data_IF_490763404441
#
_entry.id   IF_490763404441
#
_cell.length_a   1.000
_cell.length_b   1.000
_cell.length_c   1.000
_cell.angle_alpha   90.00
_cell.angle_beta   90.00
_cell.angle_gamma   90.00
#
_symmetry.space_group_name_H-M   'P 1'
#
loop_
_entity.id
_entity.type
_entity.pdbx_description
1 polymer ?
#
# COMPACT_ATOMS: atom_id res chain seq x y z
N UNK A 1 -37.23 55.67 -61.50
CA UNK A 1 -37.18 54.75 -60.84
C UNK A 1 -36.28 54.17 -59.63
N UNK A 2 -36.51 54.25 -58.39
CA UNK A 2 -35.69 54.02 -57.31
C UNK A 2 -35.75 52.13 -57.02
N UNK A 3 -33.90 51.87 -57.48
CA UNK A 3 -34.10 50.69 -57.20
C UNK A 3 -33.40 50.32 -55.51
N UNK A 4 -35.04 48.99 -55.01
CA UNK A 4 -34.57 49.06 -53.77
C UNK A 4 -33.59 47.94 -53.49
N UNK A 5 -32.42 48.27 -53.19
CA UNK A 5 -31.61 47.14 -52.97
C UNK A 5 -31.61 47.18 -51.43
N UNK A 6 -32.83 45.65 -51.14
CA UNK A 6 -32.62 45.28 -50.15
C UNK A 6 -31.68 44.59 -49.69
N UNK A 7 -30.48 45.52 -48.70
CA UNK A 7 -29.21 44.68 -48.16
C UNK A 7 -29.46 43.59 -47.40
N UNK A 8 -29.48 42.20 -47.82
CA UNK A 8 -29.60 41.29 -47.31
C UNK A 8 -28.71 41.39 -45.97
N UNK A 9 -29.08 41.57 -44.72
CA UNK A 9 -28.19 41.75 -43.24
C UNK A 9 -27.86 40.12 -43.32
N UNK A 10 -26.67 39.21 -43.82
CA UNK A 10 -26.40 38.40 -43.81
C UNK A 10 -25.81 38.28 -42.63
N UNK A 11 -26.82 38.19 -41.32
CA UNK A 11 -25.83 37.93 -40.06
C UNK A 11 -25.07 36.59 -40.25
N UNK A 12 -23.66 37.16 -40.05
CA UNK A 12 -22.25 36.65 -39.93
C UNK A 12 -22.39 36.24 -38.59
N UNK A 13 -22.98 34.66 -38.67
CA UNK A 13 -23.31 33.58 -37.54
C UNK A 13 -21.67 33.94 -37.27
N UNK A 14 -21.06 34.35 -36.07
CA UNK A 14 -19.42 33.80 -35.73
C UNK A 14 -19.65 32.77 -35.27
N UNK A 15 -19.23 31.98 -35.84
CA UNK A 15 -19.12 30.73 -35.46
C UNK A 15 -17.83 30.86 -34.42
N UNK A 16 -18.03 31.42 -33.01
CA UNK A 16 -17.08 31.07 -32.25
C UNK A 16 -16.54 29.60 -32.47
N UNK A 17 -15.63 29.55 -33.23
CA UNK A 17 -14.56 28.03 -32.95
C UNK A 17 -14.37 28.11 -31.88
N UNK A 18 -14.59 27.72 -30.68
CA UNK A 18 -13.93 26.96 -29.35
C UNK A 18 -12.48 26.31 -30.04
N UNK A 19 -11.48 27.56 -29.76
CA UNK A 19 -10.22 27.26 -29.80
C UNK A 19 -9.74 26.29 -29.14
N UNK A 20 -10.14 24.39 -29.23
CA UNK A 20 -9.81 23.44 -28.33
C UNK A 20 -8.29 22.91 -28.48
N UNK A 21 -7.46 23.75 -28.78
CA UNK A 21 -5.95 23.26 -28.60
C UNK A 21 -5.31 23.90 -26.95
N UNK A 22 -5.92 25.29 -26.58
CA UNK A 22 -5.85 24.75 -25.20
C UNK A 22 -6.23 24.09 -24.54
N UNK A 23 -7.31 23.27 -24.48
CA UNK A 23 -8.28 22.09 -23.90
C UNK A 23 -7.06 21.08 -23.53
N UNK A 24 -6.92 21.04 -24.94
CA UNK A 24 -5.56 19.84 -25.23
C UNK A 24 -4.41 20.01 -24.86
N UNK A 25 -3.73 20.99 -24.87
CA UNK A 25 -2.78 20.87 -24.60
C UNK A 25 -2.79 20.99 -22.45
N UNK A 26 -3.60 21.76 -22.27
CA UNK A 26 -4.07 20.95 -20.27
C UNK A 26 -4.30 19.50 -20.34
N UNK A 27 -5.21 19.04 -20.81
CA UNK A 27 -5.06 17.45 -21.06
C UNK A 27 -4.19 16.77 -21.30
N UNK A 28 -2.91 17.10 -22.37
CA UNK A 28 -2.22 16.54 -22.24
C UNK A 28 -1.07 16.51 -21.30
N UNK A 29 -0.53 17.91 -20.82
CA UNK A 29 0.28 17.81 -19.52
C UNK A 29 -0.71 16.78 -17.84
N UNK A 30 -1.92 17.21 -18.13
CA UNK A 30 -2.50 16.36 -17.08
C UNK A 30 -2.26 14.56 -17.18
N UNK A 31 -2.23 14.22 -18.36
CA UNK A 31 -1.97 12.79 -18.44
C UNK A 31 -0.22 12.45 -18.32
N UNK A 32 0.40 13.24 -18.54
CA UNK A 32 2.04 13.53 -18.45
C UNK A 32 2.03 13.34 -16.92
N UNK A 33 1.39 14.24 -16.38
CA UNK A 33 1.77 14.44 -14.82
C UNK A 33 1.45 12.90 -14.45
N UNK A 34 0.01 12.56 -14.32
CA UNK A 34 -0.60 11.21 -13.72
C UNK A 34 0.49 10.14 -14.06
N UNK A 35 0.74 10.19 -15.58
CA UNK A 35 1.79 9.38 -15.48
C UNK A 35 3.07 8.93 -15.15
N UNK A 36 3.57 10.36 -14.65
CA UNK A 36 4.33 10.31 -13.87
C UNK A 36 4.66 10.02 -12.30
N UNK A 37 3.62 10.35 -12.19
CA UNK A 37 2.89 10.03 -10.17
C UNK A 37 2.36 8.92 -10.35
N UNK A 38 2.00 8.12 -10.90
CA UNK A 38 1.45 6.87 -11.10
C UNK A 38 2.32 5.53 -10.03
N UNK A 39 4.21 5.59 -10.63
CA UNK A 39 4.62 5.01 -10.43
C UNK A 39 5.31 5.43 -8.74
N UNK A 40 5.16 6.51 -8.33
CA UNK A 40 5.73 6.96 -7.35
C UNK A 40 4.67 6.65 -6.64
N UNK A 41 3.55 6.48 -7.21
CA UNK A 41 2.52 5.89 -5.65
C UNK A 41 2.11 4.61 -5.91
N UNK A 42 2.82 3.38 -6.18
CA UNK A 42 3.02 1.90 -6.41
C UNK A 42 4.10 2.08 -5.56
N UNK A 43 5.18 2.76 -5.42
CA UNK A 43 6.29 2.46 -4.22
C UNK A 43 5.65 3.20 -2.87
N UNK A 44 4.70 3.54 -2.58
CA UNK A 44 4.35 3.98 -1.37
C UNK A 44 3.28 3.20 -0.80
N UNK A 45 2.36 2.86 -1.84
CA UNK A 45 1.78 1.39 -1.50
C UNK A 45 2.33 0.74 -0.97
N UNK A 46 1.59 1.14 0.22
CA UNK A 46 1.44 -0.22 1.35
C UNK A 46 0.70 -1.25 0.54
N UNK A 47 1.40 -2.18 0.26
CA UNK A 47 0.76 -3.33 -0.05
C UNK A 47 0.48 -4.27 1.84
N UNK A 48 -0.46 -3.23 1.53
CA UNK A 48 -1.72 -3.68 2.45
C UNK A 48 -2.01 -5.32 1.88
N UNK A 49 -1.12 -6.27 1.78
CA UNK A 49 -2.12 -7.16 2.11
C UNK A 49 -2.99 -7.35 2.75
N UNK A 50 -3.73 -6.98 2.26
CA UNK A 50 -5.48 -7.82 3.23
C UNK A 50 -4.81 -9.50 3.29
N UNK A 51 -4.86 -9.80 4.61
CA UNK A 51 -5.08 -11.12 4.66
C UNK A 51 -6.31 -11.33 4.42
N UNK A 52 -6.60 -11.98 3.00
CA UNK A 52 -7.59 -12.59 2.61
C UNK A 52 -7.59 -13.81 3.65
N UNK A 53 -8.63 -14.02 4.66
CA UNK A 53 -9.59 -14.17 5.79
C UNK A 53 -8.94 -15.63 5.01
N UNK A 54 -8.25 -16.62 5.31
CA UNK A 54 -8.18 -17.76 4.90
C UNK A 54 -8.97 -18.81 5.88
N UNK A 55 -9.77 -18.57 5.45
CA UNK A 55 -11.04 -19.93 5.98
C UNK A 55 -10.33 -21.07 5.85
N UNK A 56 -9.77 -22.02 6.68
CA UNK A 56 -9.05 -23.52 6.92
C UNK A 56 -10.15 -23.69 6.05
N UNK A 57 -9.45 -23.78 5.13
CA UNK A 57 -10.17 -24.75 3.75
C UNK A 57 -8.90 -25.67 3.96
N UNK A 58 -9.37 -26.71 4.53
CA UNK A 58 -8.45 -28.15 4.53
C UNK A 58 -8.54 -28.64 3.32
N UNK A 59 -7.42 -27.96 2.40
CA UNK A 59 -6.52 -28.78 0.97
C UNK A 59 -5.53 -28.58 1.24
N UNK A 60 -4.55 -29.51 1.26
CA UNK A 60 -3.23 -29.98 1.07
C UNK A 60 -2.44 -28.97 -0.30
N UNK A 61 -1.10 -28.44 0.08
CA UNK A 61 0.17 -28.11 -0.78
C UNK A 61 0.08 -26.75 -0.34
N UNK A 62 1.38 -26.80 0.15
CA UNK A 62 2.52 -25.37 0.58
C UNK A 62 1.72 -24.24 1.62
N UNK A 63 1.67 -25.32 2.95
CA UNK A 63 1.43 -23.67 4.06
C UNK A 63 2.12 -22.62 4.12
N UNK A 64 1.86 -21.84 3.72
CA UNK A 64 2.56 -20.64 3.49
C UNK A 64 2.81 -20.00 5.59
N UNK A 65 3.99 -19.94 5.89
CA UNK A 65 4.37 -20.30 7.58
C UNK A 65 4.38 -19.12 7.33
N UNK A 66 3.75 -18.24 8.33
CA UNK A 66 3.51 -16.77 9.01
C UNK A 66 4.30 -16.98 10.38
N UNK A 67 5.08 -15.50 10.51
CA UNK A 67 5.51 -15.61 11.64
C UNK A 67 5.03 -14.43 12.16
N UNK A 68 4.60 -14.85 13.59
CA UNK A 68 3.60 -14.08 14.59
C UNK A 68 4.05 -13.18 15.57
N UNK A 69 4.43 -12.01 15.91
CA UNK A 69 5.12 -11.29 16.66
C UNK A 69 3.37 -10.53 17.22
N UNK A 70 3.26 -10.76 18.50
CA UNK A 70 2.05 -10.31 19.18
C UNK A 70 3.45 -8.73 20.02
N UNK A 71 2.33 -7.60 20.43
CA UNK A 71 2.55 -6.67 21.02
C UNK A 71 1.09 -6.46 22.13
N UNK A 72 1.86 -6.74 23.62
CA UNK A 72 0.58 -6.47 24.28
C UNK A 72 0.74 -5.39 25.21
N UNK A 73 -0.60 -4.86 25.64
CA UNK A 73 -1.02 -3.53 26.38
C UNK A 73 0.52 -3.45 26.97
N UNK A 74 1.44 -3.77 27.92
CA UNK A 74 2.39 -3.53 28.84
C UNK A 74 3.39 -3.25 27.83
N UNK A 75 3.57 -3.51 26.30
CA UNK A 75 4.45 -2.59 25.54
C UNK A 75 5.70 -4.08 25.42
N UNK A 76 5.18 -5.02 25.52
CA UNK A 76 5.81 -6.23 25.66
C UNK A 76 6.20 -7.34 24.39
N UNK A 77 6.91 -7.78 24.12
CA UNK A 77 7.02 -8.27 22.74
C UNK A 77 7.03 -9.97 22.59
N UNK A 78 5.99 -10.39 21.96
CA UNK A 78 5.90 -12.16 22.64
C UNK A 78 5.93 -12.88 21.21
N UNK A 79 6.31 -14.04 21.04
CA UNK A 79 6.94 -15.02 19.69
C UNK A 79 6.72 -16.14 20.00
N UNK A 80 5.98 -16.98 19.19
CA UNK A 80 5.11 -18.38 19.87
C UNK A 80 4.61 -18.10 21.53
N UNK A 81 4.04 -17.36 21.85
CA UNK A 81 3.94 -17.29 23.85
C UNK A 81 4.72 -17.13 24.37
N UNK A 82 6.16 -16.59 23.80
CA UNK A 82 7.18 -16.78 24.96
C UNK A 82 7.55 -14.96 24.89
N UNK A 83 7.53 -14.41 25.95
CA UNK A 83 8.54 -13.08 26.04
C UNK A 83 9.79 -13.14 25.31
N UNK A 84 9.94 -12.04 25.13
CA UNK A 84 11.00 -11.59 23.97
C UNK A 84 11.58 -10.25 24.61
N UNK A 85 12.62 -10.27 25.10
CA UNK A 85 13.08 -8.71 25.37
C UNK A 85 13.61 -7.90 24.14
N UNK A 86 13.19 -6.51 24.13
CA UNK A 86 13.44 -5.86 22.64
C UNK A 86 14.99 -6.02 22.56
N UNK A 87 16.24 -6.25 23.34
CA UNK A 87 17.76 -6.73 22.76
C UNK A 87 17.59 -7.67 22.44
N UNK A 88 16.67 -8.90 22.47
CA UNK A 88 16.67 -10.34 21.74
C UNK A 88 15.47 -10.52 20.65
N UNK A 89 14.86 -9.15 20.41
CA UNK A 89 13.81 -9.38 19.29
C UNK A 89 14.42 -9.39 17.67
N UNK A 90 15.69 -8.83 17.35
CA UNK A 90 16.37 -8.75 15.90
C UNK A 90 16.73 -10.37 15.92
N UNK A 91 17.66 -10.63 17.20
CA UNK A 91 18.09 -11.61 16.84
C UNK A 91 16.90 -13.49 16.89
N UNK A 92 15.81 -13.32 17.75
CA UNK A 92 14.85 -14.10 17.45
C UNK A 92 14.00 -14.10 16.29
N UNK A 93 13.66 -12.96 16.09
CA UNK A 93 12.62 -12.80 14.36
C UNK A 93 14.02 -13.28 13.22
N UNK A 94 15.02 -13.03 13.47
CA UNK A 94 16.14 -13.76 12.19
C UNK A 94 16.08 -15.18 12.38
N UNK A 95 16.26 -15.76 13.61
CA UNK A 95 16.34 -17.15 14.09
C UNK A 95 15.30 -17.56 13.44
N UNK A 96 13.84 -17.59 14.09
CA UNK A 96 12.29 -17.61 13.60
C UNK A 96 12.08 -17.85 12.06
N UNK A 97 12.50 -16.86 11.64
CA UNK A 97 12.75 -16.79 9.74
C UNK A 97 13.55 -17.27 9.21
N UNK A 98 15.05 -17.50 9.85
CA UNK A 98 15.55 -18.77 9.17
C UNK A 98 15.18 -20.49 9.58
N UNK A 99 14.66 -20.28 10.78
CA UNK A 99 14.07 -21.48 10.63
C UNK A 99 12.90 -22.24 10.18
N UNK A 100 11.76 -21.04 9.57
CA UNK A 100 10.82 -21.05 8.38
C UNK A 100 10.73 -21.20 6.91
N UNK A 101 12.18 -20.52 6.87
CA UNK A 101 12.58 -20.45 5.63
C UNK A 101 13.30 -21.93 4.80
N UNK A 102 14.00 -22.63 6.40
CA UNK A 102 14.65 -23.49 5.63
C UNK A 102 13.52 -24.98 5.57
N UNK A 103 12.38 -24.51 6.15
CA UNK A 103 11.16 -25.70 5.84
C UNK A 103 10.21 -25.24 4.50
N UNK A 104 10.59 -24.03 3.70
CA UNK A 104 10.46 -23.86 2.19
C UNK A 104 9.56 -22.59 2.16
N UNK A 105 8.30 -22.27 2.85
CA UNK A 105 6.90 -21.58 2.89
C UNK A 105 7.15 -20.42 3.83
N UNK A 106 8.05 -19.48 4.49
CA UNK A 106 7.68 -18.65 4.68
C UNK A 106 7.28 -17.38 4.17
N UNK A 107 5.99 -16.89 4.36
CA UNK A 107 5.40 -16.08 3.88
C UNK A 107 5.55 -14.65 4.18
N UNK A 108 5.74 -14.13 5.50
CA UNK A 108 6.24 -13.41 5.89
C UNK A 108 6.06 -13.05 7.27
N UNK A 109 5.99 -11.70 7.81
CA UNK A 109 5.64 -11.41 9.55
C UNK A 109 4.40 -11.12 9.79
N UNK A 110 3.48 -11.43 10.73
CA UNK A 110 2.05 -10.41 10.71
C UNK A 110 2.53 -10.11 12.46
N UNK A 111 2.06 -8.52 12.84
CA UNK A 111 2.46 -8.03 13.85
C UNK A 111 0.88 -8.22 14.34
N UNK A 112 0.64 -8.80 15.63
CA UNK A 112 -1.00 -8.44 16.16
C UNK A 112 -0.35 -7.45 17.32
N UNK A 113 -0.68 -6.12 17.24
CA UNK A 113 -1.15 -5.11 18.28
C UNK A 113 -2.11 -5.00 19.31
N UNK A 114 -2.16 -5.17 20.37
CA UNK A 114 -3.20 -5.12 21.46
C UNK A 114 -3.27 -3.58 20.88
N UNK A 115 -4.71 -2.84 21.01
CA UNK A 115 -5.18 -1.96 20.90
C UNK A 115 -4.64 -0.56 21.64
N UNK A 116 -4.22 -0.99 22.66
CA UNK A 116 -4.06 0.22 24.26
C UNK A 116 -2.21 0.00 23.82
N UNK A 117 -1.56 -0.87 23.00
CA UNK A 117 -0.02 -0.64 23.02
C UNK A 117 0.09 0.71 22.67
N UNK A 118 1.07 1.32 23.00
CA UNK A 118 2.17 2.50 22.72
C UNK A 118 2.47 1.92 20.53
N UNK A 119 1.57 3.10 20.26
CA UNK A 119 2.26 2.85 18.76
C UNK A 119 4.04 2.80 18.47
N UNK A 120 4.96 3.83 19.09
CA UNK A 120 6.00 3.65 19.05
C UNK A 120 6.85 2.03 19.14
N UNK A 121 6.48 1.60 19.95
CA UNK A 121 7.10 0.14 20.19
C UNK A 121 6.53 -0.54 19.05
N UNK A 122 5.42 -0.51 18.42
CA UNK A 122 4.97 -1.15 17.23
C UNK A 122 5.65 -0.74 15.95
N UNK A 123 6.51 0.13 15.81
CA UNK A 123 7.18 0.94 14.75
C UNK A 123 8.76 0.19 14.98
N UNK A 124 8.92 0.35 16.04
CA UNK A 124 10.26 -0.17 16.33
C UNK A 124 10.53 -1.76 16.15
N UNK A 125 9.49 -2.67 16.40
CA UNK A 125 9.63 -3.83 16.25
C UNK A 125 9.02 -3.72 14.65
N UNK A 126 8.42 -3.53 13.60
CA UNK A 126 8.39 -3.00 12.14
C UNK A 126 9.75 -2.89 11.44
N UNK A 127 10.26 -2.03 12.35
CA UNK A 127 11.81 -1.51 11.75
C UNK A 127 12.99 -2.42 12.00
N UNK A 128 12.41 -3.34 13.04
CA UNK A 128 13.45 -4.23 13.90
C UNK A 128 13.56 -5.46 12.71
N UNK A 129 12.34 -5.75 12.00
CA UNK A 129 11.83 -6.63 11.45
C UNK A 129 12.48 -6.72 9.75
N UNK A 130 12.33 -5.22 9.32
CA UNK A 130 12.89 -5.01 7.99
C UNK A 130 14.43 -4.68 8.29
N UNK A 131 14.83 -4.38 9.45
CA UNK A 131 16.46 -4.70 9.19
C UNK A 131 16.76 -6.02 9.17
N UNK A 132 16.23 -7.26 9.62
CA UNK A 132 16.59 -9.08 9.47
C UNK A 132 15.92 -9.29 8.15
N UNK A 133 15.74 -8.36 7.04
CA UNK A 133 15.19 -8.56 5.98
C UNK A 133 14.16 -9.08 5.23
N UNK A 134 13.11 -8.84 6.83
CA UNK A 134 11.59 -9.33 5.69
C UNK A 134 10.96 -8.22 5.34
N UNK A 135 10.73 -8.19 3.85
CA UNK A 135 9.95 -7.58 3.64
C UNK A 135 7.91 -7.44 3.57
N UNK A 136 7.90 -8.66 3.62
CA UNK A 136 5.97 -8.95 3.90
C UNK A 136 6.15 -8.66 5.34
N UNK A 137 5.34 -7.48 5.68
CA UNK A 137 5.17 -7.28 6.98
C UNK A 137 3.46 -7.08 6.86
N UNK A 138 2.99 -7.45 8.12
CA UNK A 138 1.30 -7.46 8.18
C UNK A 138 1.11 -6.94 9.25
N UNK A 139 0.28 -6.16 10.10
CA UNK A 139 -0.03 -5.55 11.21
C UNK A 139 -1.83 -5.97 11.58
N UNK A 140 -2.38 -6.15 12.42
CA UNK A 140 -2.94 -6.38 13.25
C UNK A 140 -3.59 -6.35 14.30
N UNK A 141 -4.81 -5.40 14.80
CA UNK A 141 -5.30 -5.26 15.46
C UNK A 141 -6.26 -6.39 16.60
N UNK A 142 -5.68 -6.51 17.85
CA UNK A 142 -6.42 -7.51 18.79
C UNK A 142 -6.99 -6.86 19.54
#
# INVERSE_FOLDING_TARGET
MAIRTTGKNEKRSTFNEINITPLTDIFLVLLIIMMVIAPMLDQQGLNLAIPDYVEKTDNNDTENKILTVTVSEDNKYYIDDVEVSENMLASTIKEKTRELSAEGNFAGLMIEADGNSDHGVVVKLMDTARNTGINSISITEI
#
